data_IF_066834838289
#
_entry.id   IF_066834838289
#
_cell.length_a   1.000
_cell.length_b   1.000
_cell.length_c   1.000
_cell.angle_alpha   90.00
_cell.angle_beta   90.00
_cell.angle_gamma   90.00
#
_symmetry.space_group_name_H-M   'P 1'
#
loop_
_entity.id
_entity.type
_entity.pdbx_description
1 polymer ?
#
# COMPACT_ATOMS: atom_id res chain seq x y z
N UNK A 1 -8.76 14.02 3.98
CA UNK A 1 -8.29 13.80 3.06
C UNK A 1 -9.09 12.12 2.67
N UNK A 2 -9.24 12.25 1.28
CA UNK A 2 -9.98 10.99 0.54
C UNK A 2 -9.15 10.01 0.89
N UNK A 3 -8.98 9.15 2.06
CA UNK A 3 -8.32 8.25 2.69
C UNK A 3 -8.38 6.76 1.87
N UNK A 4 -7.64 6.59 1.14
CA UNK A 4 -7.28 5.02 0.95
C UNK A 4 -8.45 4.28 0.43
N UNK A 5 -9.00 4.70 -0.25
CA UNK A 5 -10.49 4.03 -0.50
C UNK A 5 -10.77 2.74 -0.82
N UNK A 6 -9.76 2.14 -1.49
CA UNK A 6 -9.62 0.75 -1.90
C UNK A 6 -8.82 -0.32 -2.18
N UNK A 7 -7.65 -0.07 -1.25
CA UNK A 7 -6.35 -1.06 -1.73
C UNK A 7 -6.75 -2.24 -0.23
N UNK A 8 -8.24 -2.43 0.21
CA UNK A 8 -8.26 -3.57 0.74
C UNK A 8 -7.98 -4.67 0.53
N UNK A 9 -8.32 -5.21 -1.43
CA UNK A 9 -7.85 -6.28 -1.69
C UNK A 9 -6.31 -6.91 -1.83
N UNK A 10 -5.87 -5.45 -2.02
CA UNK A 10 -4.34 -5.99 -2.31
C UNK A 10 -3.91 -6.29 -0.78
N UNK A 11 -4.12 -5.58 0.26
CA UNK A 11 -3.90 -5.95 1.54
C UNK A 11 -4.21 -7.37 2.22
N UNK A 12 -5.39 -7.89 2.16
CA UNK A 12 -5.69 -9.14 2.13
C UNK A 12 -4.89 -10.23 1.66
N UNK A 13 -4.33 -9.96 0.33
CA UNK A 13 -3.16 -10.71 0.24
C UNK A 13 -1.83 -10.66 0.78
N UNK A 14 -1.67 -9.57 1.66
CA UNK A 14 -0.32 -8.98 1.69
C UNK A 14 0.43 -10.04 3.15
N UNK A 15 -0.28 -10.56 3.41
CA UNK A 15 -0.06 -11.44 4.75
C UNK A 15 -0.30 -10.77 6.19
N UNK A 16 0.44 -11.28 7.14
CA UNK A 16 0.25 -10.76 8.69
C UNK A 16 0.72 -9.37 8.51
N UNK A 17 -0.33 -8.85 8.82
CA UNK A 17 -0.09 -7.41 8.93
C UNK A 17 -1.44 -6.54 9.54
N UNK A 18 -0.73 -5.22 10.74
CA UNK A 18 -2.03 -4.36 11.09
C UNK A 18 -2.13 -3.14 10.38
N UNK A 19 -3.67 -2.68 10.65
CA UNK A 19 -3.92 -1.42 9.90
C UNK A 19 -4.03 -0.38 10.95
N UNK A 20 -3.68 0.40 10.69
CA UNK A 20 -3.82 1.70 11.54
C UNK A 20 -4.85 2.54 11.07
N UNK A 21 -4.72 3.83 11.95
CA UNK A 21 -5.64 4.90 11.06
C UNK A 21 -5.01 5.43 9.69
N UNK A 22 -3.31 5.48 9.10
CA UNK A 22 -3.00 6.02 8.15
C UNK A 22 -1.63 5.23 7.67
N UNK A 23 -1.15 4.08 8.81
CA UNK A 23 0.01 3.14 8.78
C UNK A 23 -0.31 1.64 8.58
N UNK A 24 0.69 1.11 7.26
CA UNK A 24 0.42 -0.17 7.87
C UNK A 24 1.42 -0.91 8.24
N UNK A 25 1.35 -2.02 9.41
CA UNK A 25 2.16 -2.26 10.50
C UNK A 25 2.47 -3.51 10.49
N UNK A 26 4.16 -3.81 9.99
CA UNK A 26 4.23 -5.27 10.01
C UNK A 26 5.54 -5.67 11.18
N UNK A 27 5.48 -6.73 11.26
CA UNK A 27 6.12 -7.46 12.18
C UNK A 27 8.00 -7.55 11.90
N UNK A 28 7.66 -8.31 10.74
CA UNK A 28 8.79 -9.12 9.72
C UNK A 28 8.68 -8.93 8.16
N UNK A 29 9.50 -8.58 7.54
CA UNK A 29 9.10 -9.18 6.38
C UNK A 29 8.77 -10.53 5.58
N UNK A 30 9.56 -11.30 6.57
CA UNK A 30 9.08 -12.25 5.94
C UNK A 30 7.58 -12.77 6.20
N UNK A 31 6.91 -12.47 7.01
CA UNK A 31 5.59 -12.66 7.15
C UNK A 31 4.41 -12.24 6.05
N UNK A 32 5.22 -10.92 5.41
CA UNK A 32 4.57 -10.58 4.10
C UNK A 32 5.21 -11.07 3.25
N UNK A 33 4.27 -10.88 2.13
CA UNK A 33 4.32 -11.00 0.67
C UNK A 33 4.92 -9.77 -0.07
N UNK A 34 6.18 -9.49 -0.58
CA UNK A 34 7.03 -8.43 -0.92
C UNK A 34 6.45 -8.24 -2.29
N UNK A 35 6.00 -8.97 -3.28
CA UNK A 35 5.49 -8.68 -4.70
C UNK A 35 3.92 -7.98 -4.31
N UNK A 36 3.30 -8.30 -3.30
CA UNK A 36 1.94 -7.99 -2.62
C UNK A 36 2.20 -6.40 -2.19
N UNK A 37 3.36 -6.07 -1.69
CA UNK A 37 4.03 -5.06 -0.95
C UNK A 37 4.45 -3.98 -1.97
N UNK A 38 4.86 -4.38 -3.03
CA UNK A 38 4.96 -3.49 -4.37
C UNK A 38 4.02 -3.10 -5.36
N UNK A 39 2.77 -4.17 -5.80
CA UNK A 39 1.92 -4.05 -6.35
C UNK A 39 1.02 -2.91 -5.52
N UNK A 40 0.79 -2.83 -3.80
CA UNK A 40 0.43 -1.86 -3.10
C UNK A 40 1.19 -0.30 -3.45
N UNK A 41 2.08 -0.29 -2.99
CA UNK A 41 2.90 0.71 -3.11
C UNK A 41 2.52 1.50 -4.46
N UNK A 42 3.11 0.75 -5.89
CA UNK A 42 2.57 1.42 -7.04
C UNK A 42 1.20 1.68 -7.49
N UNK A 43 -0.19 0.99 -6.90
CA UNK A 43 -0.86 1.37 -6.59
C UNK A 43 -1.26 2.72 -5.67
N UNK A 44 -0.40 2.95 -4.77
CA UNK A 44 -0.51 4.45 -4.06
C UNK A 44 0.16 5.42 -5.06
N UNK A 45 1.20 5.29 -5.71
CA UNK A 45 1.98 6.12 -6.42
C UNK A 45 0.71 6.40 -7.50
N UNK A 46 0.49 5.32 -8.49
CA UNK A 46 -0.57 5.87 -9.38
C UNK A 46 -1.54 6.93 -9.27
N UNK A 47 -2.20 6.62 -7.49
CA UNK A 47 -3.53 7.49 -7.07
C UNK A 47 -2.89 8.74 -7.14
N UNK A 48 -1.40 9.18 -5.83
CA UNK A 48 -1.22 10.13 -6.03
C UNK A 48 -0.98 10.96 -7.63
N UNK A 49 -0.37 10.27 -7.93
CA UNK A 49 -0.26 10.69 -9.57
C UNK A 49 -1.41 11.78 -10.45
N UNK A 50 -2.97 11.38 -10.14
CA UNK A 50 -3.57 11.53 -10.49
C UNK A 50 -4.20 12.74 -9.32
N UNK A 51 -3.29 13.40 -8.76
CA UNK A 51 -3.91 14.65 -7.57
C UNK A 51 -2.60 15.57 -7.95
N UNK A 52 -1.33 14.90 -7.84
CA UNK A 52 -0.30 15.71 -7.98
C UNK A 52 0.75 14.91 -9.01
N UNK A 53 1.02 15.22 -9.91
CA UNK A 53 2.21 14.67 -10.82
C UNK A 53 3.67 14.17 -10.33
N UNK A 54 3.00 13.01 -10.20
CA UNK A 54 4.46 11.86 -9.29
C UNK A 54 5.78 11.65 -10.55
N UNK A 55 6.88 12.24 -10.63
CA UNK A 55 7.80 11.87 -11.33
C UNK A 55 8.85 10.96 -10.73
N UNK A 56 8.91 9.83 -10.30
CA UNK A 56 9.98 8.62 -9.47
C UNK A 56 10.95 9.01 -11.01
N UNK A 57 12.00 10.06 -10.55
CA UNK A 57 13.29 10.04 -10.78
C UNK A 57 14.13 8.27 -11.25
#
# INVERSE_FOLDING_TARGET
MPGYQDYGAIMERLGKHKLGKSCLYVNKLSDIDLNVLEELITAGLKDLDKIWTVHPE
#
